data_IF_135252466692
#
_entry.id   IF_135252466692
#
_cell.length_a   1.000
_cell.length_b   1.000
_cell.length_c   1.000
_cell.angle_alpha   90.00
_cell.angle_beta   90.00
_cell.angle_gamma   90.00
#
_symmetry.space_group_name_H-M   'P 1'
#
loop_
_entity.id
_entity.type
_entity.pdbx_description
1 polymer ?
#
# COMPACT_ATOMS: atom_id res chain seq x y z
N UNK A 1 -19.80 -12.58 -1.73
CA UNK A 1 -20.25 -12.30 -1.09
C UNK A 1 -19.89 -10.46 -1.36
N UNK A 2 -20.67 -9.57 -1.39
CA UNK A 2 -20.05 -8.55 -1.09
C UNK A 2 -19.12 -7.60 -0.14
N UNK A 3 -17.82 -7.68 -0.70
CA UNK A 3 -16.94 -6.73 0.43
C UNK A 3 -17.27 -5.72 0.80
N UNK A 4 -17.07 -5.12 1.91
CA UNK A 4 -17.63 -3.98 2.13
C UNK A 4 -16.13 -3.13 3.04
N UNK A 5 -15.86 -1.73 2.94
CA UNK A 5 -14.96 -1.50 3.21
C UNK A 5 -15.08 0.00 4.48
N UNK A 6 -14.44 0.42 5.22
CA UNK A 6 -14.71 0.97 6.21
C UNK A 6 -14.60 2.71 6.10
N UNK A 7 -15.62 2.97 5.82
CA UNK A 7 -15.87 4.50 5.99
C UNK A 7 -15.41 5.54 6.99
N UNK A 8 -13.95 6.62 6.78
CA UNK A 8 -12.98 7.33 7.65
C UNK A 8 -13.88 8.58 7.32
N UNK A 9 -13.58 9.44 8.48
CA UNK A 9 -13.38 10.91 8.20
C UNK A 9 -11.51 11.41 8.04
N UNK A 10 -11.24 12.14 8.12
CA UNK A 10 -9.93 13.16 7.53
C UNK A 10 -8.84 12.57 8.72
N UNK A 11 -9.44 12.40 10.32
CA UNK A 11 -8.73 11.79 10.97
C UNK A 11 -8.68 10.46 11.27
N UNK A 12 -9.40 9.44 10.20
CA UNK A 12 -9.47 8.16 10.35
C UNK A 12 -10.30 7.62 11.15
N UNK A 13 -11.45 8.31 12.14
CA UNK A 13 -12.47 7.65 12.48
C UNK A 13 -13.44 6.70 11.92
N UNK A 14 -13.74 6.14 12.09
CA UNK A 14 -14.85 5.26 11.32
C UNK A 14 -16.09 6.17 11.62
N UNK A 15 -16.51 5.83 9.99
CA UNK A 15 -18.05 7.15 10.13
C UNK A 15 -18.68 5.99 9.50
N UNK A 16 -18.68 4.98 9.35
CA UNK A 16 -19.56 3.67 8.35
C UNK A 16 -18.90 2.78 7.50
N UNK A 17 -19.69 2.10 6.76
CA UNK A 17 -19.42 1.42 5.76
C UNK A 17 -20.01 1.40 4.45
N UNK A 18 -19.50 0.97 3.33
CA UNK A 18 -19.97 0.54 2.02
C UNK A 18 -19.58 -0.43 1.22
N UNK A 19 -20.41 -0.59 0.14
CA UNK A 19 -20.07 -1.54 -0.71
C UNK A 19 -18.44 -1.14 -1.91
N UNK A 20 -17.69 -2.41 -1.33
CA UNK A 20 -16.26 -1.92 -2.13
C UNK A 20 -16.29 -1.06 -3.44
N UNK A 21 -17.28 -1.65 -4.61
CA UNK A 21 -17.01 -0.96 -5.58
C UNK A 21 -17.80 0.17 -5.57
N UNK A 22 -18.96 0.24 -4.62
CA UNK A 22 -19.69 1.70 -4.93
C UNK A 22 -19.06 2.39 -3.87
N UNK A 23 -17.89 2.17 -3.24
CA UNK A 23 -16.93 2.98 -2.60
C UNK A 23 -16.10 3.95 -3.52
N UNK A 24 -15.67 3.03 -4.55
CA UNK A 24 -14.44 3.36 -5.59
C UNK A 24 -15.16 4.69 -6.51
N UNK A 25 -16.55 4.27 -6.77
CA UNK A 25 -17.33 5.13 -7.64
C UNK A 25 -18.25 6.45 -7.40
N UNK A 26 -18.05 7.14 -7.86
CA UNK A 26 -17.27 7.88 -9.12
C UNK A 26 -15.95 8.28 -8.79
N UNK A 27 -16.11 9.04 -7.70
CA UNK A 27 -15.04 10.03 -7.53
C UNK A 27 -14.41 9.50 -6.18
N UNK A 28 -15.15 8.18 -5.70
CA UNK A 28 -14.12 7.40 -4.71
C UNK A 28 -14.88 8.29 -3.18
N UNK A 29 -15.27 7.17 -2.51
CA UNK A 29 -15.75 7.90 -1.06
C UNK A 29 -14.21 7.69 0.16
N UNK A 30 -13.47 8.21 0.81
CA UNK A 30 -13.27 7.99 1.51
C UNK A 30 -13.27 7.62 2.47
N UNK A 31 -12.12 6.17 2.82
CA UNK A 31 -12.35 5.21 3.34
C UNK A 31 -10.69 4.84 3.85
N UNK A 32 -10.96 3.61 4.76
CA UNK A 32 -9.95 3.29 5.32
C UNK A 32 -8.99 1.35 4.44
N UNK A 33 -7.82 2.27 4.02
CA UNK A 33 -6.54 0.60 3.49
C UNK A 33 -5.42 1.13 4.07
N UNK A 34 -4.41 -0.11 3.54
CA UNK A 34 -2.96 -0.31 3.71
C UNK A 34 -2.47 -0.83 2.40
N UNK A 35 -1.16 -0.30 2.56
CA UNK A 35 -0.30 -0.73 1.72
C UNK A 35 0.82 -1.71 2.31
N UNK A 36 1.33 -2.82 1.58
CA UNK A 36 2.46 -3.81 2.72
C UNK A 36 3.19 -3.63 1.85
N UNK A 37 4.48 -3.57 2.44
CA UNK A 37 5.53 -3.49 1.71
C UNK A 37 6.61 -4.82 2.25
N UNK A 38 7.15 -5.94 1.63
CA UNK A 38 7.71 -6.65 1.67
C UNK A 38 9.06 -6.82 1.50
N UNK A 39 10.14 -7.18 2.25
CA UNK A 39 11.55 -6.36 1.80
C UNK A 39 12.32 -8.31 2.05
N UNK A 40 13.56 -8.37 1.72
CA UNK A 40 14.03 -9.20 1.84
C UNK A 40 15.40 -8.88 2.73
N UNK A 41 16.63 -9.54 2.68
CA UNK A 41 17.70 -9.13 3.98
C UNK A 41 18.54 -8.23 2.67
N UNK A 42 18.34 -8.36 1.39
CA UNK A 42 19.04 -7.22 0.60
C UNK A 42 18.49 -5.94 0.21
N UNK A 43 17.85 -5.74 1.01
CA UNK A 43 17.11 -4.37 0.77
C UNK A 43 16.20 -4.21 -1.08
N UNK A 44 15.87 -5.43 -0.92
CA UNK A 44 14.99 -5.27 -2.66
C UNK A 44 13.29 -5.62 -2.09
N UNK A 45 12.48 -4.49 -2.23
CA UNK A 45 11.14 -4.61 -2.22
C UNK A 45 10.75 -5.68 -3.46
N UNK A 46 9.52 -6.50 -2.93
CA UNK A 46 8.36 -7.25 -3.13
C UNK A 46 7.33 -6.90 -4.23
N UNK A 47 7.34 -6.51 -5.25
CA UNK A 47 6.17 -5.92 -6.42
C UNK A 47 5.75 -7.04 -6.35
N UNK A 48 4.19 -7.11 -6.65
CA UNK A 48 3.16 -7.80 -7.59
C UNK A 48 2.64 -7.10 -8.27
N UNK A 49 2.25 -8.07 -9.52
CA UNK A 49 1.28 -7.10 -10.80
C UNK A 49 0.32 -7.02 -10.31
N UNK A 50 -0.65 -6.70 -10.79
CA UNK A 50 -2.64 -6.75 -10.62
C UNK A 50 -2.37 -7.18 -12.04
N UNK A 51 -4.01 -8.19 -11.56
CA UNK A 51 -4.88 -9.13 -12.37
C UNK A 51 -5.57 -7.81 -13.39
N UNK A 52 -5.53 -8.51 -14.55
CA UNK A 52 -6.15 -8.00 -15.57
C UNK A 52 -7.93 -7.63 -15.01
N UNK A 53 -7.79 -8.46 -14.13
CA UNK A 53 -9.50 -8.20 -13.78
C UNK A 53 -9.74 -7.36 -13.33
N UNK A 54 -8.47 -6.40 -11.97
CA UNK A 54 -8.66 -5.13 -11.61
C UNK A 54 -9.49 -4.18 -12.22
N UNK A 55 -10.86 -3.91 -11.50
CA UNK A 55 -11.49 -2.65 -12.09
C UNK A 55 -10.59 -1.20 -12.01
N UNK A 56 -9.56 -0.88 -10.68
CA UNK A 56 -8.78 0.42 -11.15
C UNK A 56 -7.73 -0.09 -10.94
N UNK A 57 -6.43 0.16 -11.75
CA UNK A 57 -4.93 -0.21 -12.50
C UNK A 57 -5.05 -1.42 -12.35
N UNK A 58 -5.42 -2.14 -13.21
CA UNK A 58 -5.52 -3.17 -13.99
C UNK A 58 -4.09 -3.59 -14.72
N UNK A 59 -3.29 -4.37 -14.71
CA UNK A 59 -2.54 -5.06 -15.13
C UNK A 59 -1.13 -4.11 -14.20
N UNK A 60 -1.30 -2.88 -13.40
CA UNK A 60 -0.09 -1.88 -12.82
C UNK A 60 0.95 -3.00 -11.69
N UNK A 61 2.14 -2.37 -11.67
CA UNK A 61 2.48 -3.11 -10.54
C UNK A 61 2.21 -2.15 -9.81
N UNK A 62 2.23 -3.31 -8.26
CA UNK A 62 1.65 -2.53 -6.86
C UNK A 62 3.01 -2.76 -5.68
N UNK A 63 2.45 -2.38 -4.24
CA UNK A 63 3.82 -2.88 -3.59
C UNK A 63 3.06 -4.62 -3.22
N UNK A 64 3.52 -5.00 -1.97
CA UNK A 64 3.27 -6.71 -2.20
C UNK A 64 2.43 -6.23 -1.96
N UNK A 65 1.77 -5.76 -1.04
CA UNK A 65 -0.30 -6.48 -1.23
C UNK A 65 -0.88 -4.95 -0.67
N UNK A 66 -1.87 -4.40 -1.52
CA UNK A 66 -2.93 -3.22 -1.10
C UNK A 66 -4.15 -4.38 -0.51
N UNK A 67 -5.13 -3.58 0.37
CA UNK A 67 -6.24 -4.25 0.63
C UNK A 67 -6.73 -2.79 1.61
N UNK A 68 -8.02 -3.50 2.20
CA UNK A 68 -8.83 -3.01 3.27
C UNK A 68 -8.92 -3.26 4.83
N UNK A 69 -8.65 -3.22 5.64
CA UNK A 69 -9.01 -3.41 6.95
C UNK A 69 -10.84 -4.16 7.42
N UNK A 70 -11.18 -5.47 7.50
CA UNK A 70 -12.42 -5.46 7.91
C UNK A 70 -12.67 -4.84 9.22
N UNK A 71 -13.79 -4.79 9.68
CA UNK A 71 -14.26 -4.28 11.01
C UNK A 71 -13.85 -5.28 11.77
N UNK A 72 -13.12 -4.63 13.34
CA UNK A 72 -12.44 -4.66 14.29
C UNK A 72 -11.36 -5.25 14.04
N UNK A 73 -10.20 -5.55 12.54
CA UNK A 73 -9.37 -5.21 12.23
C UNK A 73 -8.23 -4.17 12.28
N UNK A 74 -7.07 -4.66 13.07
CA UNK A 74 -6.18 -3.45 12.87
C UNK A 74 -5.46 -3.64 11.20
N UNK A 75 -4.89 -2.96 11.13
CA UNK A 75 -3.87 -2.37 10.07
C UNK A 75 -3.07 -3.66 9.87
N UNK A 76 -2.60 -4.24 11.41
CA UNK A 76 -1.55 -4.81 11.06
C UNK A 76 -2.30 -6.41 10.83
N UNK A 77 -3.04 -6.54 11.88
CA UNK A 77 -3.74 -7.91 11.81
C UNK A 77 -4.33 -8.09 9.82
N UNK A 78 -5.16 -6.81 9.58
CA UNK A 78 -5.61 -7.08 8.45
C UNK A 78 -4.55 -7.26 7.47
N UNK A 79 -3.47 -6.57 7.29
CA UNK A 79 -2.11 -7.46 6.50
C UNK A 79 -1.91 -8.88 6.34
N UNK A 80 -1.53 -8.92 8.04
CA UNK A 80 -1.22 -10.60 7.99
C UNK A 80 -2.32 -11.39 7.74
N UNK A 81 -3.06 -11.15 7.40
CA UNK A 81 -4.63 -12.01 7.23
C UNK A 81 -4.24 -12.43 6.02
N UNK A 82 -4.22 -10.88 4.87
CA UNK A 82 -4.19 -10.72 3.04
C UNK A 82 -2.93 -11.21 2.88
N UNK A 83 -2.29 -11.26 3.24
CA UNK A 83 -0.69 -11.75 3.02
C UNK A 83 -0.62 -12.80 2.46
N UNK A 84 -1.34 -14.27 3.51
CA UNK A 84 -1.03 -15.73 3.31
C UNK A 84 -1.85 -15.73 2.34
N UNK A 85 -3.15 -14.85 1.86
CA UNK A 85 -4.55 -15.27 1.11
C UNK A 85 -3.90 -14.99 -0.15
N UNK A 86 -2.84 -13.86 -0.65
CA UNK A 86 -3.22 -13.50 -1.79
C UNK A 86 -1.50 -13.81 -2.52
N UNK A 87 -0.63 -14.27 -1.49
CA UNK A 87 0.62 -14.50 -2.68
C UNK A 87 1.34 -15.56 -1.06
N UNK A 88 0.38 -16.02 -0.25
CA UNK A 88 1.23 -17.30 0.19
C UNK A 88 2.78 -17.23 1.36
N UNK A 89 2.66 -15.97 1.59
CA UNK A 89 3.47 -15.41 2.60
C UNK A 89 2.92 -15.05 4.10
N UNK A 90 3.93 -16.04 4.99
CA UNK A 90 3.75 -15.15 6.41
C UNK A 90 5.15 -14.61 6.83
N UNK A 91 4.52 -13.65 7.59
CA UNK A 91 5.45 -12.47 8.35
C UNK A 91 5.08 -11.73 9.08
N UNK A 92 5.76 -11.18 10.14
CA UNK A 92 5.64 -10.17 11.36
C UNK A 92 5.77 -8.93 10.26
N UNK A 93 4.43 -8.48 10.43
CA UNK A 93 4.15 -7.06 10.05
C UNK A 93 4.07 -5.89 11.21
N UNK A 94 4.61 -4.81 10.41
CA UNK A 94 4.86 -3.48 11.53
C UNK A 94 4.73 -2.46 11.00
N UNK A 95 3.77 -1.80 11.72
CA UNK A 95 2.83 -0.25 10.75
C UNK A 95 3.89 0.49 11.09
N UNK A 96 4.15 1.33 10.18
CA UNK A 96 5.17 2.54 10.16
C UNK A 96 4.55 4.04 9.90
N UNK A 97 3.26 4.25 9.13
CA UNK A 97 2.52 5.35 9.11
C UNK A 97 1.23 5.53 8.35
N UNK A 98 0.55 6.00 8.19
CA UNK A 98 -0.21 6.71 7.49
C UNK A 98 -0.68 8.03 6.86
N UNK A 99 -0.90 7.96 5.38
CA UNK A 99 -1.85 9.16 5.15
C UNK A 99 -2.86 9.09 4.08
N UNK A 100 -3.40 10.38 4.28
CA UNK A 100 -4.65 10.38 2.72
C UNK A 100 -3.67 10.45 1.53
N UNK A 101 -4.78 10.32 0.82
CA UNK A 101 -4.88 10.53 -0.22
C UNK A 101 -5.62 10.13 -1.50
N UNK A 102 -6.04 10.88 -2.76
CA UNK A 102 -6.65 10.72 -3.92
C UNK A 102 -6.58 11.13 -5.23
N UNK A 103 -6.61 9.60 -5.98
CA UNK A 103 -6.01 9.94 -6.99
C UNK A 103 -7.65 9.14 -7.87
N UNK A 104 -7.54 9.50 -8.99
CA UNK A 104 -9.11 9.41 -10.06
C UNK A 104 -8.00 8.48 -11.01
N UNK A 105 -9.02 7.36 -11.33
CA UNK A 105 -8.13 6.40 -12.43
C UNK A 105 -9.53 6.33 -13.75
N UNK A 106 -8.67 7.12 -14.66
CA UNK A 106 -9.21 7.92 -16.15
C UNK A 106 -10.69 8.06 -15.64
N UNK A 107 -11.72 7.40 -16.72
CA UNK A 107 -13.12 7.88 -16.19
C UNK A 107 -13.52 7.20 -15.22
N UNK A 108 -13.07 5.78 -14.77
CA UNK A 108 -13.99 4.30 -14.28
C UNK A 108 -14.36 4.96 -12.74
N UNK A 109 -13.01 5.30 -11.88
CA UNK A 109 -13.35 5.54 -10.10
C UNK A 109 -12.26 6.56 -9.92
N UNK A 110 -12.00 6.35 -8.55
CA UNK A 110 -10.49 7.01 -7.57
C UNK A 110 -10.64 6.17 -6.76
N UNK A 111 -9.08 5.63 -5.65
CA UNK A 111 -8.90 5.42 -4.76
C UNK A 111 -9.04 7.16 -4.07
N UNK A 112 -9.99 6.75 -2.70
CA UNK A 112 -9.54 8.34 -1.92
C UNK A 112 -9.57 7.54 -0.21
N UNK A 113 -8.15 7.51 0.19
CA UNK A 113 -8.42 6.44 1.08
C UNK A 113 -7.77 7.12 2.24
N UNK A 114 -7.73 6.87 3.71
CA UNK A 114 -6.66 6.84 4.62
C UNK A 114 -5.99 5.41 4.48
N UNK A 115 -4.69 5.35 4.05
CA UNK A 115 -4.09 4.30 3.85
C UNK A 115 -2.83 4.27 4.74
N UNK A 116 -2.49 3.43 5.58
CA UNK A 116 -1.52 2.93 6.70
C UNK A 116 -0.45 2.29 5.53
N UNK A 117 0.67 2.58 6.18
CA UNK A 117 2.03 1.77 5.19
C UNK A 117 2.37 0.75 6.36
N UNK A 118 2.49 -0.60 5.80
CA UNK A 118 3.05 -1.50 6.97
C UNK A 118 4.34 -2.57 6.34
N UNK A 119 5.69 -2.40 7.13
CA UNK A 119 6.55 -3.21 6.72
C UNK A 119 6.36 -4.49 7.22
N UNK A 120 7.34 -5.45 6.24
CA UNK A 120 7.76 -7.05 6.77
C UNK A 120 8.86 -7.12 6.14
N UNK A 121 9.72 -7.89 6.93
CA UNK A 121 11.01 -8.52 6.18
C UNK A 121 11.16 -10.11 6.03
N UNK A 122 10.55 -10.65 4.68
CA UNK A 122 11.62 -12.07 4.80
C UNK A 122 12.77 -12.76 4.48
N UNK A 123 13.14 -13.66 4.99
CA UNK A 123 14.19 -14.36 4.78
C UNK A 123 14.26 -15.17 3.46
N UNK A 124 13.42 -16.07 2.78
CA UNK A 124 13.07 -17.19 2.00
C UNK A 124 12.10 -17.02 1.09
N UNK A 125 11.73 -16.37 0.41
CA UNK A 125 10.36 -16.73 -0.83
C UNK A 125 10.55 -17.50 -1.30
N UNK A 126 9.85 -18.63 -1.07
CA UNK A 126 9.34 -19.38 -2.53
C UNK A 126 8.27 -19.39 -2.95
N UNK A 127 8.22 -18.77 -4.24
CA UNK A 127 6.93 -18.70 -5.03
C UNK A 127 5.81 -19.67 -4.16
N UNK A 128 4.78 -19.83 -3.85
CA UNK A 128 4.34 -20.89 -3.60
C UNK A 128 2.45 -21.05 -4.64
N UNK A 129 1.56 -19.25 -4.42
CA UNK A 129 0.84 -19.61 -5.08
C UNK A 129 0.44 -18.65 -5.07
N UNK A 130 0.23 -17.63 -6.38
CA UNK A 130 -0.87 -16.37 -6.85
C UNK A 130 -2.13 -16.51 -6.94
N UNK A 131 -3.01 -15.94 -6.15
CA UNK A 131 -4.36 -15.93 -6.49
C UNK A 131 -4.15 -15.12 -7.74
N UNK A 132 -4.83 -15.77 -8.92
CA UNK A 132 -4.45 -15.39 -10.37
C UNK A 132 -5.43 -14.19 -10.83
N UNK A 133 -6.86 -13.81 -9.91
CA UNK A 133 -7.31 -13.19 -9.98
C UNK A 133 -7.10 -11.76 -9.55
N UNK A 134 -6.35 -11.85 -8.31
CA UNK A 134 -5.81 -10.88 -7.71
C UNK A 134 -4.70 -10.46 -8.12
N UNK A 135 -3.47 -11.20 -8.68
CA UNK A 135 -1.81 -11.14 -9.15
C UNK A 135 -1.31 -11.72 -10.03
N UNK A 136 -1.13 -11.44 -11.15
CA UNK A 136 -0.65 -11.85 -12.43
C UNK A 136 0.56 -12.25 -12.35
N UNK A 137 1.47 -11.49 -11.75
CA UNK A 137 2.98 -11.44 -11.62
C UNK A 137 3.59 -11.09 -10.58
N UNK A 138 5.11 -11.73 -10.13
CA UNK A 138 6.00 -10.75 -8.37
C UNK A 138 7.05 -10.51 -9.21
N UNK A 139 7.51 -9.59 -8.85
CA UNK A 139 9.34 -9.32 -9.14
C UNK A 139 9.96 -8.49 -8.21
N UNK A 140 11.56 -8.88 -7.26
CA UNK A 140 12.19 -8.21 -6.44
C UNK A 140 12.79 -7.08 -7.30
N UNK A 141 12.60 -5.73 -6.69
CA UNK A 141 13.69 -4.70 -7.04
C UNK A 141 13.98 -4.00 -6.11
N UNK A 142 15.18 -3.30 -6.91
CA UNK A 142 15.95 -2.28 -5.95
C UNK A 142 15.64 -1.14 -6.03
N UNK A 143 15.93 -0.23 -4.69
CA UNK A 143 15.35 0.91 -5.31
C UNK A 143 15.96 1.88 -6.45
N UNK A 144 16.88 1.46 -7.05
CA UNK A 144 17.67 2.28 -8.02
C UNK A 144 17.34 1.87 -9.25
N UNK A 145 16.55 0.15 -9.01
CA UNK A 145 16.04 0.09 -10.24
C UNK A 145 14.53 0.67 -10.16
N UNK A 146 13.92 0.60 -9.14
CA UNK A 146 12.66 1.18 -9.17
C UNK A 146 12.60 2.90 -9.56
N UNK A 147 13.58 3.31 -9.28
CA UNK A 147 13.99 4.79 -9.82
C UNK A 147 14.07 4.85 -11.01
N UNK A 148 15.08 4.02 -12.04
CA UNK A 148 15.26 4.12 -13.19
C UNK A 148 13.49 3.90 -14.25
N UNK A 149 12.90 2.63 -13.53
CA UNK A 149 11.54 2.51 -13.78
C UNK A 149 10.66 3.59 -13.65
N UNK A 150 10.52 4.09 -13.14
CA UNK A 150 9.67 5.71 -12.77
C UNK A 150 10.31 6.46 -13.39
N UNK A 151 11.39 6.66 -13.59
CA UNK A 151 11.49 7.30 -14.93
C UNK A 151 11.26 7.37 -16.33
N UNK A 152 11.11 6.71 -16.80
CA UNK A 152 10.63 5.76 -17.95
C UNK A 152 9.31 4.99 -18.48
N UNK A 153 8.91 4.70 -16.70
CA UNK A 153 7.79 3.91 -17.27
C UNK A 153 6.96 4.19 -16.03
N UNK A 154 7.22 5.54 -15.48
CA UNK A 154 5.94 5.43 -13.98
C UNK A 154 4.43 4.71 -14.18
N UNK A 155 3.82 5.45 -15.35
CA UNK A 155 2.20 5.28 -15.93
C UNK A 155 1.92 3.45 -15.72
N UNK A 156 2.66 2.73 -15.03
CA UNK A 156 2.69 1.17 -14.83
C UNK A 156 2.35 1.15 -13.53
N UNK A 157 2.64 1.87 -12.72
CA UNK A 157 2.91 2.04 -11.14
C UNK A 157 1.87 2.03 -10.33
N UNK A 158 1.68 1.53 -9.22
CA UNK A 158 0.35 2.10 -8.31
C UNK A 158 0.83 3.59 -7.55
N UNK A 159 -0.14 4.63 -7.53
CA UNK A 159 0.19 5.99 -6.97
C UNK A 159 0.68 5.39 -5.33
N UNK A 160 -0.67 4.65 -4.51
CA UNK A 160 -0.17 4.57 -3.61
C UNK A 160 1.28 3.99 -2.59
N UNK A 161 1.75 2.60 -3.24
CA UNK A 161 3.39 2.26 -3.17
C UNK A 161 4.21 3.30 -3.49
N UNK A 162 3.82 4.06 -4.39
CA UNK A 162 4.84 4.99 -4.05
C UNK A 162 5.03 6.60 -3.50
N UNK A 163 3.61 6.73 -2.85
CA UNK A 163 3.55 7.41 -1.86
C UNK A 163 3.79 6.87 -0.27
N UNK A 164 3.60 5.69 -0.15
CA UNK A 164 4.21 4.84 0.85
C UNK A 164 5.45 4.83 1.26
N UNK A 165 6.21 4.42 -0.12
CA UNK A 165 7.41 4.54 -0.26
C UNK A 165 8.57 5.94 -0.08
N UNK A 166 7.80 6.76 -0.46
CA UNK A 166 8.11 8.38 0.01
C UNK A 166 8.13 8.84 1.53
N UNK A 167 6.95 8.29 2.42
CA UNK A 167 6.87 8.49 3.78
C UNK A 167 7.30 7.26 4.63
N UNK A 168 8.10 6.73 4.00
CA UNK A 168 9.02 5.26 4.68
C UNK A 168 9.47 5.53 6.20
N UNK A 169 10.37 6.90 5.63
CA UNK A 169 11.30 7.24 6.73
C UNK A 169 10.47 7.91 7.67
N UNK A 170 9.34 8.36 7.68
CA UNK A 170 8.56 8.77 9.00
C UNK A 170 7.41 8.29 9.69
N UNK A 171 7.97 7.73 10.67
CA UNK A 171 7.53 6.82 11.63
C UNK A 171 8.17 6.85 12.88
N UNK A 172 7.78 6.09 13.95
CA UNK A 172 8.52 6.21 15.01
C UNK A 172 10.37 6.22 15.04
N UNK A 173 10.69 6.84 16.14
CA UNK A 173 12.41 6.59 16.50
C UNK A 173 12.35 5.02 16.51
N UNK A 174 11.87 4.72 17.21
CA UNK A 174 12.67 2.83 17.44
C UNK A 174 12.35 1.99 15.74
N UNK A 175 11.03 2.29 15.49
CA UNK A 175 11.00 1.85 13.79
C UNK A 175 11.74 2.12 12.98
N UNK A 176 12.18 3.47 12.69
CA UNK A 176 13.12 4.19 12.07
C UNK A 176 14.81 3.17 12.34
N UNK A 177 14.99 3.57 13.46
CA UNK A 177 16.33 2.75 13.50
C UNK A 177 15.91 1.23 13.18
N UNK A 178 15.53 0.60 13.72
CA UNK A 178 15.50 -0.74 13.08
C UNK A 178 15.15 -1.34 12.13
N UNK A 179 14.75 -0.09 10.89
CA UNK A 179 14.85 -0.47 9.84
C UNK A 179 15.40 0.48 8.84
N UNK A 180 16.26 1.65 9.71
CA UNK A 180 16.74 2.42 8.87
C UNK A 180 17.93 1.54 7.54
N UNK A 181 18.47 0.63 7.64
CA UNK A 181 19.19 0.36 6.45
C UNK A 181 18.55 0.02 5.78
N UNK A 182 17.50 -0.74 5.88
CA UNK A 182 16.50 -0.94 5.10
C UNK A 182 15.57 -0.12 3.91
N UNK A 183 15.40 1.20 4.63
CA UNK A 183 14.19 1.71 4.10
C UNK A 183 15.28 3.11 3.80
N UNK A 184 16.30 3.38 4.19
CA UNK A 184 17.00 4.81 3.90
C UNK A 184 16.94 4.94 2.24
N UNK A 185 17.03 4.14 1.49
CA UNK A 185 17.53 4.53 0.18
C UNK A 185 16.17 4.36 -0.70
N UNK A 186 14.77 3.98 -0.20
CA UNK A 186 13.84 4.03 -0.80
C UNK A 186 12.87 5.83 -0.45
N UNK A 187 13.42 6.63 0.39
CA UNK A 187 12.75 7.81 0.79
C UNK A 187 13.34 9.07 -0.21
N UNK A 188 13.43 9.13 -1.04
CA UNK A 188 13.79 9.83 -2.08
C UNK A 188 12.58 10.90 -2.34
N UNK A 189 13.13 12.13 -2.66
CA UNK A 189 12.06 12.97 -2.78
C UNK A 189 11.15 13.27 -3.92
N UNK A 190 11.91 12.85 -4.66
CA UNK A 190 11.61 12.36 -6.45
C UNK A 190 10.16 11.58 -6.73
N UNK A 191 10.48 11.16 -5.20
CA UNK A 191 8.94 9.99 -5.64
C UNK A 191 7.55 10.98 -5.56
N UNK A 192 7.64 11.92 -4.07
CA UNK A 192 6.45 13.00 -3.83
C UNK A 192 6.39 13.84 -4.47
N UNK A 193 7.33 14.00 -5.89
CA UNK A 193 6.96 14.86 -6.82
C UNK A 193 6.19 14.70 -7.67
N UNK A 194 6.03 13.18 -8.10
CA UNK A 194 5.37 12.35 -9.07
C UNK A 194 3.80 12.54 -8.64
N UNK A 195 3.74 12.75 -7.36
CA UNK A 195 2.32 12.18 -6.67
C UNK A 195 1.68 13.33 -5.62
N UNK A 196 2.67 14.42 -5.69
CA UNK A 196 2.29 15.62 -5.01
C UNK A 196 0.49 15.92 -4.69
N UNK A 197 0.11 16.62 -5.87
CA UNK A 197 -1.29 16.86 -5.84
C UNK A 197 -1.83 15.82 -5.09
N UNK A 198 -2.20 14.61 -4.85
CA UNK A 198 -2.62 13.55 -5.05
C UNK A 198 -2.74 13.61 -3.29
N UNK A 199 -1.57 13.73 -2.79
CA UNK A 199 -1.43 13.33 -1.53
C UNK A 199 -1.86 14.60 -0.83
N UNK A 200 -3.11 14.56 0.18
CA UNK A 200 -3.69 15.69 0.81
C UNK A 200 -3.04 15.80 2.28
N UNK A 201 -2.80 15.01 2.74
CA UNK A 201 -1.93 15.21 4.11
C UNK A 201 -1.49 13.73 4.62
N UNK A 202 -0.07 13.98 5.63
CA UNK A 202 0.54 13.05 6.33
C UNK A 202 -0.33 13.11 7.53
N UNK A 203 -0.90 11.80 7.73
CA UNK A 203 -1.64 12.21 9.45
C UNK A 203 -0.43 11.18 10.35
N UNK A 204 -0.25 12.27 11.64
CA UNK A 204 0.82 12.15 12.29
C UNK A 204 0.47 11.14 13.37
N UNK A 205 1.80 10.24 14.28
CA UNK A 205 1.38 9.01 15.03
C UNK A 205 0.82 9.51 16.20
N UNK A 206 0.82 10.10 16.71
CA UNK A 206 0.18 11.37 17.93
C UNK A 206 -1.55 10.79 18.03
N UNK A 207 -2.29 10.70 17.15
CA UNK A 207 -3.35 10.41 16.71
C UNK A 207 -3.63 9.17 16.53
N UNK A 208 -2.86 7.81 16.74
CA UNK A 208 -3.35 6.64 17.06
C UNK A 208 -3.93 5.92 18.34
N UNK A 209 -4.10 6.60 19.26
CA UNK A 209 -4.83 6.02 20.20
C UNK A 209 -5.87 5.61 20.07
N UNK A 210 -6.46 4.31 19.87
CA UNK A 210 -7.22 3.55 20.05
C UNK A 210 -7.29 2.61 21.16
#
# INVERSE_FOLDING_TARGET
MDEFVILVDENDNPIGKEEKVKCHLPDGKLHRAFTALIFNKEGKLLLTKRSDSKMLWPGDWDGTVASHPREGETYVSSAERRMPEEIGITCKMNYINKFEYHVPYKDVGSENEVCGTLLGVVDDFKETSLIKDEISAIKWISPDELKTELENNRDIYCPWMIIALYYLNDCDPETKNRFSPLISDWTKSELKQNYEKAIKHYIPENNWRL
#
